data_IF_351547651615
#
_entry.id   IF_351547651615
#
_cell.length_a   1.000
_cell.length_b   1.000
_cell.length_c   1.000
_cell.angle_alpha   90.00
_cell.angle_beta   90.00
_cell.angle_gamma   90.00
#
_symmetry.space_group_name_H-M   'P 1'
#
loop_
_entity.id
_entity.type
_entity.pdbx_description
1 polymer ?
#
# COMPACT_ATOMS: atom_id res chain seq x y z
N UNK A 1 88.07 -11.71 -19.67
CA UNK A 1 86.39 -11.60 -20.42
C UNK A 1 85.76 -11.45 -19.13
N UNK A 2 85.12 -10.13 -18.80
CA UNK A 2 84.07 -9.86 -18.11
C UNK A 2 83.66 -10.26 -16.56
N UNK A 3 83.93 -9.99 -15.57
CA UNK A 3 82.62 -8.51 -15.20
C UNK A 3 82.99 -7.60 -13.93
N UNK A 4 82.26 -6.52 -14.51
CA UNK A 4 82.48 -5.40 -13.11
C UNK A 4 80.93 -5.48 -12.58
N UNK A 5 80.95 -4.58 -11.49
CA UNK A 5 79.30 -4.08 -11.16
C UNK A 5 79.05 -4.93 -9.79
N UNK A 6 78.63 -5.01 -8.48
CA UNK A 6 78.28 -3.38 -8.10
C UNK A 6 76.70 -3.54 -7.26
N UNK A 7 75.98 -3.58 -6.41
CA UNK A 7 75.18 -3.27 -5.62
C UNK A 7 73.63 -3.22 -6.34
N UNK A 8 72.78 -3.58 -5.39
CA UNK A 8 71.27 -2.94 -5.64
C UNK A 8 70.59 -3.94 -4.10
N UNK A 9 70.01 -3.11 -3.09
CA UNK A 9 69.82 -3.10 -2.01
C UNK A 9 67.93 -3.88 -2.63
N UNK A 10 67.13 -4.53 -2.22
CA UNK A 10 66.11 -4.60 -1.59
C UNK A 10 65.47 -5.32 -0.83
N UNK A 11 65.33 -4.90 0.37
CA UNK A 11 64.61 -5.02 1.50
C UNK A 11 62.97 -5.71 1.27
N UNK A 12 63.09 -7.28 1.71
CA UNK A 12 61.29 -7.70 1.71
C UNK A 12 60.72 -7.30 3.04
N UNK A 13 59.42 -6.43 2.93
CA UNK A 13 58.77 -6.43 4.48
C UNK A 13 57.64 -7.38 4.15
N UNK A 14 58.16 -8.45 5.47
CA UNK A 14 56.71 -9.21 5.69
C UNK A 14 55.63 -8.25 5.95
N UNK A 15 54.64 -8.69 4.87
CA UNK A 15 53.12 -8.14 5.80
C UNK A 15 52.69 -9.54 5.98
N UNK A 16 52.36 -9.76 7.34
CA UNK A 16 51.49 -10.26 7.88
C UNK A 16 50.44 -10.34 8.15
N UNK A 17 49.55 -11.17 7.91
CA UNK A 17 48.08 -10.85 7.51
C UNK A 17 47.19 -10.34 8.50
N UNK A 18 46.65 -9.47 8.46
CA UNK A 18 45.36 -9.22 9.83
C UNK A 18 43.71 -10.15 9.63
N UNK A 19 43.90 -10.77 10.85
CA UNK A 19 42.70 -11.70 10.71
C UNK A 19 41.49 -10.67 11.00
N UNK A 20 40.91 -10.42 10.19
CA UNK A 20 39.84 -9.68 10.14
C UNK A 20 38.26 -10.20 10.81
N UNK A 21 37.94 -9.61 12.28
CA UNK A 21 37.09 -9.81 13.09
C UNK A 21 35.61 -9.74 12.78
N UNK A 22 34.83 -10.62 12.47
CA UNK A 22 33.91 -10.31 11.97
C UNK A 22 33.18 -8.95 12.20
N UNK A 23 32.87 -7.92 10.95
CA UNK A 23 31.54 -7.13 11.04
C UNK A 23 30.14 -7.20 11.43
N UNK A 24 29.57 -6.89 12.15
CA UNK A 24 28.02 -7.08 12.30
C UNK A 24 27.76 -6.04 11.33
N UNK A 25 27.26 -6.55 9.76
CA UNK A 25 26.56 -6.27 9.00
C UNK A 25 25.37 -5.89 9.35
N UNK A 26 24.81 -4.94 10.04
CA UNK A 26 23.33 -4.47 9.70
C UNK A 26 22.92 -4.48 8.53
N UNK A 27 22.33 -5.60 8.19
CA UNK A 27 21.59 -5.86 6.88
C UNK A 27 20.85 -4.20 6.92
N UNK A 28 20.77 -3.63 5.86
CA UNK A 28 19.98 -2.48 5.39
C UNK A 28 18.65 -3.32 4.88
N UNK A 29 17.78 -2.48 5.19
CA UNK A 29 16.14 -3.21 5.00
C UNK A 29 15.86 -3.15 3.24
N UNK A 30 15.48 -4.29 3.21
CA UNK A 30 15.28 -4.34 1.81
C UNK A 30 13.52 -4.49 1.44
N UNK A 31 12.74 -3.18 1.92
CA UNK A 31 11.67 -2.64 2.32
C UNK A 31 11.58 -1.32 1.17
N UNK A 32 12.05 -0.96 0.44
CA UNK A 32 11.35 -0.36 -0.75
C UNK A 32 11.70 -1.02 -2.40
N UNK A 33 12.56 -1.62 -2.61
CA UNK A 33 12.31 -2.49 -4.02
C UNK A 33 11.35 -3.69 -4.26
N UNK A 34 10.84 -3.81 -3.76
CA UNK A 34 9.75 -5.02 -4.02
C UNK A 34 8.52 -4.58 -4.64
N UNK A 35 8.53 -2.85 -4.94
CA UNK A 35 6.87 -2.12 -5.04
C UNK A 35 7.12 -1.38 -6.36
N UNK A 36 8.68 -1.26 -6.80
CA UNK A 36 8.69 -0.56 -8.16
C UNK A 36 8.46 -1.47 -9.37
N UNK A 37 7.60 -2.12 -9.67
CA UNK A 37 7.71 -3.15 -10.77
C UNK A 37 6.41 -3.10 -11.33
N UNK A 38 5.09 -2.70 -11.27
CA UNK A 38 3.98 -2.81 -12.44
C UNK A 38 3.11 -1.57 -12.24
N UNK A 39 3.44 -0.57 -13.38
CA UNK A 39 3.09 0.67 -13.66
C UNK A 39 1.46 0.53 -13.27
N UNK A 40 1.51 1.10 -11.88
CA UNK A 40 0.22 1.75 -11.63
C UNK A 40 0.25 2.83 -12.12
N UNK A 41 -1.54 3.22 -12.74
CA UNK A 41 -1.28 4.29 -13.53
C UNK A 41 -1.25 6.08 -12.50
N UNK A 42 -0.58 6.71 -13.30
CA UNK A 42 -0.30 7.63 -12.62
C UNK A 42 -1.39 9.07 -12.32
N UNK A 43 -2.86 8.16 -11.97
CA UNK A 43 -3.71 8.83 -10.87
C UNK A 43 -3.24 8.64 -9.67
N UNK A 44 -2.44 8.56 -8.75
CA UNK A 44 -2.33 8.40 -7.61
C UNK A 44 -2.08 9.76 -7.71
N UNK A 45 -2.55 10.24 -6.55
CA UNK A 45 -2.49 11.59 -6.64
C UNK A 45 -1.53 12.14 -5.18
N UNK A 46 -0.93 13.13 -5.20
CA UNK A 46 0.65 13.33 -4.19
C UNK A 46 -0.12 14.37 -3.44
N UNK A 47 -0.25 14.79 -2.39
CA UNK A 47 -0.41 15.87 -1.80
C UNK A 47 -1.11 15.71 -0.19
N UNK A 48 -1.00 16.21 0.68
CA UNK A 48 -1.62 16.39 1.76
C UNK A 48 -3.64 16.76 1.88
N UNK A 49 -4.35 15.95 2.79
CA UNK A 49 -5.54 15.90 2.58
C UNK A 49 -6.06 17.51 2.51
N UNK A 50 -5.28 18.54 2.76
CA UNK A 50 -5.32 20.18 3.03
C UNK A 50 -5.42 20.74 1.32
N UNK A 51 -4.97 19.77 0.42
CA UNK A 51 -5.27 20.26 -1.14
C UNK A 51 -6.60 19.75 -1.49
N UNK A 52 -7.41 20.41 -0.31
CA UNK A 52 -8.68 19.91 -1.13
C UNK A 52 -9.47 20.01 -2.69
N UNK A 53 -8.99 20.67 -3.31
CA UNK A 53 -9.70 20.66 -5.33
C UNK A 53 -9.45 19.43 -5.16
N UNK A 54 -7.87 18.66 -5.04
CA UNK A 54 -7.44 17.69 -6.12
C UNK A 54 -8.33 16.15 -5.54
N UNK A 55 -8.99 16.14 -4.20
CA UNK A 55 -8.84 15.81 -3.62
C UNK A 55 -10.63 15.29 -3.58
N UNK A 56 -11.31 16.23 -4.31
CA UNK A 56 -12.94 16.46 -4.59
C UNK A 56 -13.79 15.42 -5.35
N UNK A 57 -14.45 14.94 -4.81
CA UNK A 57 -15.76 14.11 -4.92
C UNK A 57 -16.65 14.47 -5.64
N UNK A 58 -16.62 14.66 -7.36
CA UNK A 58 -17.95 15.19 -8.03
C UNK A 58 -19.42 14.39 -8.17
N UNK A 59 -19.19 12.87 -7.72
CA UNK A 59 -20.30 12.32 -7.84
C UNK A 59 -20.34 11.41 -8.91
N UNK A 60 -19.12 11.98 -9.82
CA UNK A 60 -19.28 10.89 -11.14
C UNK A 60 -18.68 9.75 -10.75
N UNK A 61 -19.13 8.68 -11.71
CA UNK A 61 -18.48 7.61 -11.74
C UNK A 61 -17.75 7.15 -13.06
N UNK A 62 -17.17 5.83 -12.90
CA UNK A 62 -15.86 5.22 -14.05
C UNK A 62 -16.55 4.58 -14.94
N UNK A 63 -17.12 4.05 -15.98
CA UNK A 63 -17.36 2.64 -16.50
C UNK A 63 -16.31 2.47 -17.58
N UNK A 64 -15.40 1.55 -17.28
CA UNK A 64 -14.66 0.75 -17.84
C UNK A 64 -15.40 -0.36 -18.02
N UNK A 65 -14.75 -1.28 -19.12
CA UNK A 65 -14.74 -2.73 -18.99
C UNK A 65 -13.96 -3.16 -18.59
N UNK A 66 -14.27 -4.63 -18.18
CA UNK A 66 -13.42 -5.82 -17.75
C UNK A 66 -12.23 -6.01 -18.13
N UNK A 67 -12.29 -6.12 -19.66
CA UNK A 67 -11.39 -6.52 -20.37
C UNK A 67 -10.25 -4.69 -19.69
N UNK A 68 -10.10 -3.72 -20.21
CA UNK A 68 -9.81 -2.58 -19.97
C UNK A 68 -9.02 -2.93 -18.30
N UNK A 69 -10.30 -2.99 -17.62
CA UNK A 69 -9.42 -3.31 -16.11
C UNK A 69 -8.54 -4.41 -15.59
N UNK A 70 -8.46 -5.89 -16.19
CA UNK A 70 -7.64 -5.92 -16.65
C UNK A 70 -6.37 -5.90 -17.18
N UNK A 71 -6.02 -5.25 -17.85
CA UNK A 71 -5.21 -4.25 -18.46
C UNK A 71 -4.22 -3.75 -17.80
N UNK A 72 -5.15 -2.98 -17.05
CA UNK A 72 -4.29 -1.73 -15.85
C UNK A 72 -4.37 -2.20 -14.27
N UNK A 73 -4.98 -3.27 -14.38
CA UNK A 73 -5.06 -3.96 -12.63
C UNK A 73 -4.23 -5.26 -13.09
N UNK A 74 -3.11 -5.42 -11.64
CA UNK A 74 -2.55 -6.63 -11.43
C UNK A 74 -3.34 -7.38 -11.21
N UNK A 75 -3.08 -9.15 -11.28
CA UNK A 75 -4.30 -9.94 -11.22
C UNK A 75 -4.61 -9.92 -10.05
N UNK A 76 -3.77 -10.17 -9.11
CA UNK A 76 -4.31 -10.00 -7.53
C UNK A 76 -5.58 -8.54 -7.45
N UNK A 77 -4.99 -7.73 -7.45
CA UNK A 77 -5.92 -6.37 -7.50
C UNK A 77 -7.32 -6.59 -8.58
N UNK A 78 -7.20 -7.20 -9.64
CA UNK A 78 -8.12 -7.36 -10.10
C UNK A 78 -8.95 -8.21 -9.64
N UNK A 79 -9.03 -9.63 -9.30
CA UNK A 79 -9.45 -10.93 -8.39
C UNK A 79 -10.34 -9.74 -7.46
N UNK A 80 -9.31 -9.53 -6.20
CA UNK A 80 -10.29 -8.29 -5.12
C UNK A 80 -10.87 -7.22 -5.78
N UNK A 81 -10.34 -6.25 -6.33
CA UNK A 81 -11.49 -5.29 -6.97
C UNK A 81 -12.76 -5.64 -7.28
N UNK A 82 -12.71 -6.30 -8.69
CA UNK A 82 -13.54 -6.59 -9.58
C UNK A 82 -14.52 -8.24 -9.24
N UNK A 83 -13.85 -8.73 -9.00
CA UNK A 83 -13.93 -10.49 -8.46
C UNK A 83 -14.70 -10.36 -6.82
N UNK A 84 -14.72 -9.63 -6.31
CA UNK A 84 -15.16 -9.83 -4.82
C UNK A 84 -14.04 -10.33 -3.83
N UNK A 85 -12.77 -10.78 -4.35
CA UNK A 85 -11.92 -11.68 -3.98
C UNK A 85 -11.62 -11.14 -2.47
N UNK A 86 -10.72 -12.44 -1.97
CA UNK A 86 -10.16 -11.02 -0.32
C UNK A 86 -9.13 -11.95 -0.18
N UNK A 87 -7.86 -11.19 -0.01
CA UNK A 87 -6.55 -10.95 0.43
C UNK A 87 -6.34 -12.14 1.65
N UNK A 88 -5.25 -13.18 1.78
CA UNK A 88 -5.05 -13.92 3.31
C UNK A 88 -4.92 -12.79 4.30
N UNK A 89 -5.57 -12.98 5.32
CA UNK A 89 -5.38 -12.63 6.62
C UNK A 89 -3.53 -12.30 6.94
N UNK A 90 -2.93 -11.12 7.09
CA UNK A 90 -1.64 -10.22 7.52
C UNK A 90 -0.62 -10.75 6.39
N UNK A 91 -1.40 -10.61 4.80
CA UNK A 91 -0.47 -11.10 3.92
C UNK A 91 -0.07 -9.57 3.29
N UNK A 92 -1.54 -8.72 3.97
CA UNK A 92 -1.27 -7.55 2.96
C UNK A 92 -0.11 -6.44 3.21
N UNK A 93 0.57 -5.60 2.47
CA UNK A 93 1.56 -4.63 2.39
C UNK A 93 0.90 -3.59 3.13
N UNK A 94 -0.43 -3.33 2.97
CA UNK A 94 -0.77 -1.99 3.84
C UNK A 94 -1.42 -2.27 5.63
N UNK A 95 -1.46 -3.91 5.83
CA UNK A 95 -1.76 -4.05 7.29
C UNK A 95 -1.53 -2.71 8.19
N UNK A 96 -0.17 -3.41 7.81
CA UNK A 96 0.86 -2.04 9.13
C UNK A 96 1.34 -1.40 8.59
N UNK A 97 0.98 -0.44 7.58
CA UNK A 97 1.40 0.91 7.43
C UNK A 97 0.30 1.80 7.92
N UNK A 98 1.35 2.65 8.70
CA UNK A 98 0.97 3.77 9.65
C UNK A 98 1.73 4.75 9.59
N UNK A 99 2.04 5.20 8.34
CA UNK A 99 2.73 6.60 8.53
C UNK A 99 1.86 7.41 8.15
N UNK A 100 2.08 8.73 8.12
CA UNK A 100 1.01 10.01 7.44
C UNK A 100 1.02 9.99 5.86
N UNK A 101 -0.48 10.09 5.85
CA UNK A 101 -1.09 9.60 4.20
C UNK A 101 -2.31 9.15 4.14
N UNK A 102 -2.58 9.59 2.98
CA UNK A 102 -3.87 8.96 2.16
C UNK A 102 -4.06 7.54 1.38
N UNK A 103 -4.88 6.88 1.60
CA UNK A 103 -5.03 5.36 1.32
C UNK A 103 -6.10 5.52 0.09
N UNK A 104 -6.12 5.34 -1.35
CA UNK A 104 -6.62 5.31 -2.40
C UNK A 104 -7.30 4.27 -2.77
N UNK A 105 -8.41 3.93 -3.64
CA UNK A 105 -8.94 3.20 -4.45
C UNK A 105 -7.68 2.46 -5.66
N UNK A 106 -6.92 1.56 -5.35
CA UNK A 106 -6.32 0.73 -6.51
C UNK A 106 -6.55 0.75 -7.26
N UNK A 107 -8.04 0.68 -7.90
CA UNK A 107 -8.48 0.94 -9.10
C UNK A 107 -8.07 2.17 -9.83
N UNK A 108 -9.10 3.27 -9.24
CA UNK A 108 -9.45 4.64 -9.85
C UNK A 108 -8.72 5.60 -9.46
N UNK A 109 -7.64 5.23 -8.41
CA UNK A 109 -6.95 6.48 -7.35
C UNK A 109 -8.07 7.45 -6.49
N UNK A 110 -9.15 7.28 -6.35
CA UNK A 110 -10.22 7.40 -5.45
C UNK A 110 -9.74 8.01 -3.95
N UNK A 111 -9.31 9.08 -3.40
CA UNK A 111 -8.75 8.80 -1.51
C UNK A 111 -10.08 8.24 -0.96
N UNK A 112 -9.84 7.37 -0.52
CA UNK A 112 -10.92 6.96 0.52
C UNK A 112 -10.85 7.02 1.82
N UNK A 113 -9.77 6.63 2.20
CA UNK A 113 -8.73 6.75 4.01
C UNK A 113 -7.90 7.61 4.11
N UNK A 114 -7.75 8.02 5.25
CA UNK A 114 -6.80 8.75 6.18
C UNK A 114 -5.98 8.10 6.89
N UNK A 115 -4.57 7.73 7.03
CA UNK A 115 -3.55 7.73 8.46
C UNK A 115 -4.57 7.69 9.62
N UNK A 116 -5.26 8.82 10.20
CA UNK A 116 -5.36 9.66 11.16
C UNK A 116 -6.61 8.42 11.56
N UNK A 117 -7.49 7.78 10.82
CA UNK A 117 -8.68 6.81 10.90
C UNK A 117 -7.86 5.43 10.77
N UNK A 118 -6.76 5.23 10.80
CA UNK A 118 -6.34 3.67 10.59
C UNK A 118 -6.24 3.30 11.64
N UNK A 119 -6.42 2.61 12.21
CA UNK A 119 -5.94 1.62 13.86
C UNK A 119 -5.56 -0.28 13.62
N UNK A 120 -5.40 -0.65 14.30
CA UNK A 120 -4.49 -1.86 14.69
C UNK A 120 -6.04 -2.52 15.21
N UNK A 121 -6.52 -3.18 14.47
CA UNK A 121 -7.64 -4.27 14.95
C UNK A 121 -6.99 -5.33 15.53
N UNK A 122 -6.00 -5.88 14.76
CA UNK A 122 -5.92 -7.38 15.48
C UNK A 122 -6.31 -8.30 13.93
N UNK A 123 -7.54 -7.57 12.59
CA UNK A 123 -7.89 -8.27 12.15
C UNK A 123 -7.17 -9.05 11.10
N UNK A 124 -5.76 -8.63 10.77
CA UNK A 124 -5.09 -9.09 9.46
C UNK A 124 -5.23 -8.39 8.60
N UNK A 125 -6.14 -7.42 8.27
CA UNK A 125 -6.28 -6.18 7.51
C UNK A 125 -6.58 -4.71 7.64
N UNK A 126 -5.94 -3.94 7.01
CA UNK A 126 -5.74 -2.27 7.12
C UNK A 126 -7.72 -2.44 7.68
N UNK A 127 -7.74 -1.41 8.37
CA UNK A 127 -8.65 -1.33 9.52
C UNK A 127 -8.98 0.40 9.65
N UNK A 128 -9.73 1.19 9.13
CA UNK A 128 -10.46 2.07 9.49
C UNK A 128 -11.31 2.73 9.96
N UNK A 129 -11.57 2.99 11.05
CA UNK A 129 -13.01 3.67 11.44
C UNK A 129 -14.06 5.01 11.15
N UNK A 130 -13.61 5.36 9.48
CA UNK A 130 -14.34 6.20 8.93
C UNK A 130 -13.70 6.36 7.78
N UNK A 131 -14.23 6.37 6.64
CA UNK A 131 -13.91 7.49 5.29
C UNK A 131 -13.74 8.45 5.38
N UNK A 132 -12.59 9.20 4.29
CA UNK A 132 -13.16 10.76 4.13
C UNK A 132 -14.42 11.23 3.78
N UNK A 133 -14.92 12.25 4.83
CA UNK A 133 -16.18 12.74 4.88
C UNK A 133 -15.56 14.23 4.17
N UNK A 134 -16.35 15.02 3.68
CA UNK A 134 -16.32 16.28 3.18
C UNK A 134 -17.59 16.84 2.45
N UNK A 135 -17.72 17.87 3.58
CA UNK A 135 -19.67 18.45 3.63
C UNK A 135 -19.66 19.67 2.04
N UNK A 136 -20.63 18.77 1.77
CA UNK A 136 -21.78 19.10 0.67
C UNK A 136 -20.39 17.81 -0.88
N UNK A 137 -20.23 16.92 -0.13
CA UNK A 137 -19.90 15.91 -1.09
C UNK A 137 -20.16 14.45 -0.98
N UNK A 138 -20.30 13.83 -1.79
CA UNK A 138 -20.98 12.47 -1.94
C UNK A 138 -20.59 11.65 -1.17
N UNK A 139 -21.07 10.33 -0.87
CA UNK A 139 -19.84 9.28 0.02
C UNK A 139 -18.68 9.00 -0.94
N UNK A 140 -17.90 8.58 -0.42
CA UNK A 140 -16.90 7.85 -1.12
C UNK A 140 -16.39 6.53 -1.15
N UNK A 141 -17.81 6.31 -0.08
CA UNK A 141 -17.58 4.40 0.22
C UNK A 141 -18.75 4.51 0.30
N UNK A 142 -19.64 3.09 -1.05
CA UNK A 142 -21.08 2.77 -0.87
C UNK A 142 -20.88 1.79 0.20
N UNK A 143 -22.13 1.29 0.79
CA UNK A 143 -22.34 0.24 1.52
C UNK A 143 -23.42 -0.84 0.70
N UNK A 144 -23.36 -2.10 1.06
CA UNK A 144 -23.79 -2.60 0.29
C UNK A 144 -24.16 -4.25 0.81
N UNK A 145 -25.72 -4.64 1.39
CA UNK A 145 -25.61 -5.75 2.04
C UNK A 145 -25.30 -6.79 1.10
N UNK A 146 -24.26 -7.52 1.77
CA UNK A 146 -23.59 -9.31 1.53
C UNK A 146 -24.36 -10.41 1.60
N UNK A 147 -25.27 -11.69 0.80
CA UNK A 147 -25.52 -12.50 1.72
C UNK A 147 -24.38 -13.46 1.77
N UNK A 148 -23.65 -13.63 1.00
CA UNK A 148 -22.06 -14.74 0.93
C UNK A 148 -22.17 -15.40 1.63
N UNK A 149 -21.86 -16.33 1.52
CA UNK A 149 -21.29 -17.70 2.47
C UNK A 149 -22.50 -17.76 3.96
N UNK A 150 -23.56 -17.51 3.65
CA UNK A 150 -24.84 -17.62 4.56
C UNK A 150 -24.80 -16.78 5.82
N UNK A 151 -23.80 -15.62 5.76
CA UNK A 151 -23.75 -14.67 6.92
C UNK A 151 -24.17 -13.27 5.58
N UNK A 152 -25.08 -12.51 7.16
CA UNK A 152 -25.52 -11.52 6.21
C UNK A 152 -24.19 -10.35 6.74
N UNK A 153 -23.45 -9.68 5.97
CA UNK A 153 -22.25 -8.51 5.79
C UNK A 153 -22.32 -7.07 5.39
N UNK A 154 -21.95 -6.40 5.76
CA UNK A 154 -22.32 -4.71 4.55
C UNK A 154 -20.58 -5.04 3.76
N UNK A 155 -20.85 -5.39 2.70
CA UNK A 155 -19.83 -5.06 1.28
C UNK A 155 -19.71 -3.72 1.35
N UNK A 156 -18.60 -2.78 1.26
CA UNK A 156 -17.97 -1.35 1.18
C UNK A 156 -17.04 -1.81 -0.61
N UNK A 157 -17.91 -0.50 -0.90
CA UNK A 157 -17.51 -0.38 -2.82
C UNK A 157 -17.12 0.80 -2.56
N UNK A 158 -15.90 1.34 -3.95
CA UNK A 158 -15.13 2.52 -3.94
C UNK A 158 -16.68 3.33 -4.76
N UNK A 159 -17.46 4.14 -4.52
CA UNK A 159 -18.29 5.39 -4.84
C UNK A 159 -18.31 5.44 -6.77
N UNK A 160 -16.94 5.73 -6.94
CA UNK A 160 -16.59 6.43 -7.75
C UNK A 160 -16.05 5.37 -9.35
N UNK A 161 -16.08 3.65 -8.79
CA UNK A 161 -15.58 2.69 -10.05
C UNK A 161 -16.46 1.41 -9.56
N UNK A 162 -16.95 1.18 -8.48
CA UNK A 162 -17.76 0.13 -7.89
C UNK A 162 -16.67 -0.61 -7.51
N UNK A 163 -15.21 -0.62 -7.46
CA UNK A 163 -14.48 -1.46 -7.43
C UNK A 163 -14.65 -2.23 -5.60
N UNK A 164 -14.83 -3.69 -5.51
CA UNK A 164 -15.01 -4.20 -4.45
C UNK A 164 -13.79 -3.79 -3.07
N UNK A 165 -13.62 -3.27 -2.07
CA UNK A 165 -12.89 -2.93 -0.84
C UNK A 165 -12.72 -3.71 -0.10
N UNK A 166 -14.02 -4.62 0.77
CA UNK A 166 -13.88 -5.43 1.76
C UNK A 166 -14.99 -4.86 2.78
N UNK A 167 -15.36 -5.13 3.64
CA UNK A 167 -16.83 -5.32 4.44
C UNK A 167 -16.37 -3.86 5.59
N UNK A 168 -17.77 -3.36 6.28
CA UNK A 168 -17.80 -2.76 7.27
C UNK A 168 -18.45 -3.38 8.51
N UNK A 169 -17.74 -3.40 9.87
CA UNK A 169 -18.25 -4.11 11.03
C UNK A 169 -18.83 -3.01 12.08
N UNK A 170 -19.57 -3.57 13.16
CA UNK A 170 -20.42 -2.45 14.42
C UNK A 170 -18.95 -2.89 15.23
N UNK A 171 -18.06 -2.95 15.67
CA UNK A 171 -16.67 -3.33 16.41
C UNK A 171 -15.68 -2.20 16.07
N UNK A 172 -16.03 -1.21 15.39
CA UNK A 172 -14.72 -0.27 16.02
C UNK A 172 -14.16 0.68 17.01
N UNK A 173 -13.73 1.58 17.20
CA UNK A 173 -13.12 2.10 18.27
C UNK A 173 -14.45 3.55 18.26
N UNK A 174 -14.24 3.94 19.36
CA UNK A 174 -14.81 5.55 19.48
C UNK A 174 -14.08 6.56 18.07
N UNK A 175 -14.41 7.88 17.46
CA UNK A 175 -15.77 7.76 17.78
C UNK A 175 -17.14 7.14 17.27
N UNK A 176 -16.71 6.59 16.02
CA UNK A 176 -18.17 5.84 15.23
C UNK A 176 -18.35 4.58 15.93
N UNK A 177 -17.62 3.85 16.53
CA UNK A 177 -17.71 2.79 16.85
C UNK A 177 -17.65 1.68 15.29
N UNK A 178 -17.32 1.93 14.09
CA UNK A 178 -17.56 1.40 13.00
C UNK A 178 -16.03 1.04 12.57
N UNK A 179 -15.63 -0.09 11.76
CA UNK A 179 -14.61 -0.64 11.13
C UNK A 179 -14.82 -1.35 9.82
N UNK A 180 -14.12 -0.60 9.00
CA UNK A 180 -13.82 -0.71 7.94
C UNK A 180 -12.72 -1.68 7.55
N UNK A 181 -12.83 -2.88 7.00
CA UNK A 181 -11.78 -3.85 7.04
C UNK A 181 -11.70 -4.20 5.35
N UNK A 182 -10.70 -3.40 5.29
CA UNK A 182 -10.10 -3.13 3.50
C UNK A 182 -9.28 -4.31 3.48
N UNK A 183 -9.27 -4.84 2.01
CA UNK A 183 -8.11 -5.65 1.69
C UNK A 183 -7.09 -4.51 0.86
N UNK A 184 -5.48 -4.78 1.39
CA UNK A 184 -4.27 -4.03 1.00
C UNK A 184 -4.64 -4.37 -0.33
N UNK A 185 -4.35 -5.42 -0.85
CA UNK A 185 -4.31 -5.08 -3.01
C UNK A 185 -5.59 -4.56 -3.06
N UNK A 186 -6.68 -3.66 -2.75
CA UNK A 186 -7.52 -3.39 -3.24
C UNK A 186 -7.46 -1.42 -3.10
N UNK A 187 -6.48 -1.01 -2.03
CA UNK A 187 -5.78 0.13 -2.16
C UNK A 187 -4.35 0.43 -2.47
N UNK A 188 -4.00 1.37 -2.65
CA UNK A 188 -2.86 2.05 -2.91
C UNK A 188 -2.54 3.41 -1.64
N UNK A 189 -1.55 3.79 -1.29
CA UNK A 189 -1.02 4.41 -0.52
C UNK A 189 -0.37 5.60 -0.87
N UNK A 190 -0.38 6.87 -0.40
CA UNK A 190 0.44 8.04 -1.15
C UNK A 190 0.69 8.26 0.63
N UNK A 191 2.33 8.42 0.91
CA UNK A 191 2.69 9.26 2.26
C UNK A 191 2.78 10.75 2.06
N UNK A 192 2.78 11.24 3.56
CA UNK A 192 2.30 12.83 3.44
C UNK A 192 4.10 12.73 3.44
N UNK A 193 4.84 14.01 3.21
CA UNK A 193 5.93 14.21 2.97
C UNK A 193 6.53 15.03 4.08
#
# INVERSE_FOLDING_TARGET
MNRTAALVVFSISLLSGVLACADSGAMPGKSEEAMQGTKRPDFYIKGTPDQLEAYRFDGKTIGLSEDEWKRILTPEAYHILREKGTERAFTGSLNKEYSEGVFQCGACGMPLFTSDSKFDSGSGWPSFFRPIVHEGEPARVKEVVDHAFGMVRTEILCARCGSHLGHVFPDGPHPTGLRYCVNSASLGFSKEN
#
